data_IF_935244938945
#
_entry.id   IF_935244938945
#
_cell.length_a   1.000
_cell.length_b   1.000
_cell.length_c   1.000
_cell.angle_alpha   90.00
_cell.angle_beta   90.00
_cell.angle_gamma   90.00
#
_symmetry.space_group_name_H-M   'P 1'
#
loop_
_entity.id
_entity.type
_entity.pdbx_description
1 polymer ?
#
# COMPACT_ATOMS: atom_id res chain seq x y z
N UNK A 1 6.49 -67.35 20.72
CA UNK A 1 5.24 -66.52 20.78
C UNK A 1 5.46 -65.14 21.98
N UNK A 2 5.49 -65.37 23.18
CA UNK A 2 5.87 -64.58 24.30
C UNK A 2 6.93 -63.57 23.97
N UNK A 3 8.22 -63.86 23.43
CA UNK A 3 9.30 -62.88 23.02
C UNK A 3 8.83 -61.91 21.79
N UNK A 4 8.23 -62.58 20.90
CA UNK A 4 7.73 -61.70 19.57
C UNK A 4 7.16 -60.35 19.68
N UNK A 5 6.09 -60.65 21.10
CA UNK A 5 5.22 -59.70 21.22
C UNK A 5 6.13 -58.81 22.35
N UNK A 6 7.12 -58.86 23.19
CA UNK A 6 7.79 -58.16 23.55
C UNK A 6 8.74 -56.93 22.76
N UNK A 7 9.23 -58.01 22.04
CA UNK A 7 9.96 -56.83 20.56
C UNK A 7 9.13 -55.82 20.27
N UNK A 8 7.92 -56.44 20.06
CA UNK A 8 6.78 -55.69 18.85
C UNK A 8 6.44 -54.90 20.04
N UNK A 9 6.56 -54.90 21.29
CA UNK A 9 6.04 -53.79 21.98
C UNK A 9 7.41 -52.38 22.39
N UNK A 10 8.25 -53.71 22.24
CA UNK A 10 10.20 -52.18 22.51
C UNK A 10 10.30 -51.93 21.15
N UNK A 11 9.81 -52.15 19.87
CA UNK A 11 9.83 -51.39 18.79
C UNK A 11 8.67 -50.10 18.98
N UNK A 12 7.10 -50.33 19.11
CA UNK A 12 6.45 -49.62 19.11
C UNK A 12 6.56 -48.10 19.95
N UNK A 13 6.87 -49.05 21.08
CA UNK A 13 7.77 -48.05 22.17
C UNK A 13 8.79 -47.01 21.95
N UNK A 14 10.06 -47.64 21.12
CA UNK A 14 11.02 -46.97 20.74
C UNK A 14 10.74 -45.83 19.35
N UNK A 15 9.59 -46.38 18.46
CA UNK A 15 9.11 -45.60 17.53
C UNK A 15 8.14 -44.13 18.13
N UNK A 16 7.41 -44.45 19.35
CA UNK A 16 6.86 -43.54 19.89
C UNK A 16 7.66 -42.00 20.17
N UNK A 17 8.43 -42.19 20.95
CA UNK A 17 9.60 -41.15 21.83
C UNK A 17 10.33 -40.64 20.54
N UNK A 18 10.60 -41.08 19.45
CA UNK A 18 11.35 -40.23 17.90
C UNK A 18 10.07 -39.14 17.21
N UNK A 19 8.46 -39.77 17.23
CA UNK A 19 7.95 -38.56 17.49
C UNK A 19 7.55 -37.06 17.65
N UNK A 20 8.28 -37.46 18.67
CA UNK A 20 8.22 -36.12 19.86
C UNK A 20 9.23 -35.08 19.45
N UNK A 21 10.21 -35.50 18.73
CA UNK A 21 11.17 -34.00 17.99
C UNK A 21 11.22 -33.42 16.61
N UNK A 22 9.96 -33.55 15.91
CA UNK A 22 9.12 -32.37 14.58
C UNK A 22 9.15 -31.31 15.57
N UNK A 23 10.29 -30.58 15.68
CA UNK A 23 10.08 -29.37 16.04
C UNK A 23 9.43 -28.57 15.08
N UNK A 24 7.92 -28.05 15.14
CA UNK A 24 7.05 -27.17 13.86
C UNK A 24 8.02 -25.75 13.88
N UNK A 25 8.69 -25.69 12.99
CA UNK A 25 9.62 -24.44 12.81
C UNK A 25 8.26 -23.60 12.14
N UNK A 26 7.58 -22.72 13.53
CA UNK A 26 6.80 -21.62 12.92
C UNK A 26 7.57 -20.64 12.35
N UNK A 27 7.74 -20.67 11.22
CA UNK A 27 7.94 -19.41 10.42
C UNK A 27 6.83 -17.79 10.84
N UNK A 28 7.60 -17.57 11.57
CA UNK A 28 6.50 -16.17 12.33
C UNK A 28 6.89 -15.25 11.64
N UNK A 29 5.78 -15.20 10.57
CA UNK A 29 6.34 -13.83 9.89
C UNK A 29 5.59 -13.09 10.77
N UNK A 30 6.87 -12.00 10.74
CA UNK A 30 5.67 -11.42 12.07
C UNK A 30 5.51 -10.04 10.88
N UNK A 31 4.32 -9.97 10.92
CA UNK A 31 3.16 -9.35 10.59
C UNK A 31 3.51 -8.28 11.70
N UNK A 32 4.51 -7.13 11.55
CA UNK A 32 4.53 -5.67 11.72
C UNK A 32 3.19 -5.20 11.56
N UNK A 33 2.42 -4.94 12.17
CA UNK A 33 1.10 -4.19 12.06
C UNK A 33 1.15 -2.68 11.35
N UNK A 34 0.80 -3.11 10.20
CA UNK A 34 1.63 -2.00 8.74
C UNK A 34 0.58 -0.70 9.54
N UNK A 35 1.63 0.44 10.40
CA UNK A 35 0.95 1.83 10.14
C UNK A 35 0.09 2.01 9.24
N UNK A 36 -0.88 2.61 9.21
CA UNK A 36 -1.91 2.78 8.88
C UNK A 36 -1.93 4.25 7.76
N UNK A 37 -2.30 3.85 7.15
CA UNK A 37 -2.11 5.57 6.13
C UNK A 37 -2.53 6.85 7.35
N UNK A 38 -1.19 8.01 7.22
CA UNK A 38 -1.61 8.71 8.23
C UNK A 38 -2.04 10.10 7.04
N UNK A 39 -2.82 10.89 7.20
CA UNK A 39 -3.72 12.30 6.09
C UNK A 39 -3.39 13.41 7.08
N UNK A 40 -2.51 14.16 5.74
CA UNK A 40 -2.35 15.58 6.09
C UNK A 40 -3.25 16.48 4.82
N UNK A 41 -4.43 16.68 5.47
CA UNK A 41 -5.11 17.40 4.30
C UNK A 41 -5.67 18.64 4.12
N UNK A 42 -5.24 19.94 3.63
CA UNK A 42 -5.56 20.90 3.43
C UNK A 42 -6.48 21.38 2.48
N UNK A 43 -7.39 22.29 2.23
CA UNK A 43 -8.41 22.52 1.02
C UNK A 43 -9.48 21.44 1.30
N UNK A 44 -9.98 21.29 2.45
CA UNK A 44 -11.47 20.61 2.85
C UNK A 44 -11.57 19.56 1.45
N UNK A 45 -10.89 18.78 1.37
CA UNK A 45 -10.99 17.30 0.88
C UNK A 45 -11.89 16.00 1.80
N UNK A 46 -12.15 15.33 0.93
CA UNK A 46 -11.90 13.59 1.32
C UNK A 46 -10.40 12.75 0.50
N UNK A 47 -9.97 12.75 1.57
CA UNK A 47 -8.78 11.66 0.75
C UNK A 47 -8.29 10.62 1.33
N UNK A 48 -8.73 9.39 0.88
CA UNK A 48 -8.16 7.92 1.03
C UNK A 48 -7.61 7.49 -0.26
N UNK A 49 -6.42 6.46 0.47
CA UNK A 49 -5.58 5.53 -0.22
C UNK A 49 -6.35 4.30 -0.71
N UNK A 50 -6.10 3.97 -1.63
CA UNK A 50 -6.59 3.10 -2.39
C UNK A 50 -5.95 1.40 -1.98
N UNK A 51 -4.36 1.52 -1.52
CA UNK A 51 -3.44 0.69 -1.41
C UNK A 51 -2.83 0.52 -2.59
N UNK A 52 -1.75 -0.87 -2.93
CA UNK A 52 -1.11 -1.15 -3.63
C UNK A 52 -1.40 -1.78 -4.99
N UNK A 53 -1.36 -1.82 -5.83
CA UNK A 53 -1.68 -2.42 -6.96
C UNK A 53 -0.84 -2.51 -8.40
N UNK A 54 -0.59 -3.86 -9.13
CA UNK A 54 0.44 -3.62 -9.91
C UNK A 54 0.32 -2.66 -11.22
N UNK A 55 1.06 -1.86 -11.16
CA UNK A 55 0.61 -0.86 -12.47
C UNK A 55 0.75 -1.19 -13.72
N UNK A 56 -0.25 -0.69 -14.86
CA UNK A 56 -0.18 -0.41 -16.31
C UNK A 56 0.68 0.39 -16.91
N UNK A 57 1.72 -0.10 -17.96
CA UNK A 57 2.14 1.61 -18.58
C UNK A 57 1.29 2.66 -18.69
N UNK A 58 1.63 3.65 -18.47
CA UNK A 58 1.27 5.05 -18.49
C UNK A 58 2.19 6.46 -18.44
N UNK A 59 1.72 6.88 -19.79
CA UNK A 59 2.65 8.54 -19.95
C UNK A 59 2.44 9.11 -18.53
N UNK A 60 3.22 10.10 -17.74
CA UNK A 60 3.14 10.68 -17.15
C UNK A 60 2.13 11.91 -17.33
N UNK A 61 1.00 12.42 -16.30
CA UNK A 61 0.29 13.42 -16.60
C UNK A 61 0.40 14.94 -16.79
N UNK A 62 0.44 15.88 -17.51
CA UNK A 62 0.99 17.01 -17.47
C UNK A 62 0.30 17.84 -16.31
N UNK A 63 0.88 18.44 -15.45
CA UNK A 63 1.09 19.32 -14.51
C UNK A 63 1.02 20.22 -14.52
N UNK A 64 -0.10 21.19 -14.35
CA UNK A 64 -1.15 20.45 -13.02
C UNK A 64 -1.83 19.52 -13.68
N UNK A 65 -2.62 18.83 -13.30
CA UNK A 65 -3.56 17.86 -13.56
C UNK A 65 -5.03 18.05 -13.85
N UNK A 66 -5.54 18.85 -14.77
CA UNK A 66 -6.76 19.30 -14.89
C UNK A 66 -7.95 18.31 -14.24
N UNK A 67 -8.68 18.61 -12.97
CA UNK A 67 -9.51 17.93 -12.43
C UNK A 67 -10.51 17.79 -13.21
N UNK A 68 -11.34 16.35 -13.49
CA UNK A 68 -12.37 15.22 -14.09
C UNK A 68 -12.70 14.13 -13.09
N UNK A 69 -14.00 14.30 -13.06
CA UNK A 69 -14.76 13.54 -12.06
C UNK A 69 -14.35 11.93 -12.73
N UNK A 70 -14.09 11.00 -12.31
CA UNK A 70 -13.80 9.81 -12.50
C UNK A 70 -12.23 9.82 -12.86
N UNK A 71 -11.86 10.44 -13.12
CA UNK A 71 -10.70 11.22 -13.66
C UNK A 71 -8.77 10.20 -13.18
N UNK A 72 -8.31 10.80 -13.76
CA UNK A 72 -6.91 9.83 -13.36
C UNK A 72 -5.84 10.84 -13.55
N UNK A 73 -4.76 11.44 -12.48
CA UNK A 73 -3.59 11.83 -12.60
C UNK A 73 -2.53 10.99 -12.03
N UNK A 74 -1.63 10.76 -13.29
CA UNK A 74 -0.59 9.88 -12.92
C UNK A 74 1.37 10.33 -12.74
N UNK A 75 2.18 9.44 -12.05
CA UNK A 75 3.08 9.92 -12.81
C UNK A 75 3.51 8.98 -14.09
N UNK A 76 4.93 9.09 -14.40
CA UNK A 76 4.97 8.01 -15.55
C UNK A 76 5.22 6.68 -14.75
N UNK A 77 4.17 5.19 -15.37
CA UNK A 77 4.49 4.24 -14.95
C UNK A 77 5.00 3.23 -15.68
N UNK A 78 6.00 2.39 -14.95
CA UNK A 78 6.39 1.15 -16.17
C UNK A 78 5.62 0.12 -15.86
N UNK A 79 5.09 -0.63 -16.93
CA UNK A 79 4.52 -1.62 -16.79
C UNK A 79 5.35 -3.07 -15.58
N UNK A 80 4.41 -3.42 -14.69
CA UNK A 80 4.69 -4.18 -13.78
C UNK A 80 5.20 -3.77 -12.81
N UNK A 81 5.29 -2.74 -12.48
CA UNK A 81 5.69 -1.34 -11.38
C UNK A 81 4.65 -1.27 -10.13
N UNK A 82 4.94 -1.74 -9.26
CA UNK A 82 3.56 -1.22 -7.88
C UNK A 82 3.19 -0.27 -8.17
N UNK A 83 2.19 0.49 -7.93
CA UNK A 83 1.46 1.68 -7.79
C UNK A 83 0.71 1.99 -6.71
N UNK A 84 0.74 2.90 -6.42
CA UNK A 84 -0.11 3.39 -4.97
C UNK A 84 -1.18 4.79 -5.43
N UNK A 85 -2.40 4.12 -5.10
CA UNK A 85 -3.24 4.79 -5.55
C UNK A 85 -3.95 5.63 -4.23
N UNK A 86 -4.06 7.04 -4.55
CA UNK A 86 -4.34 8.25 -3.76
C UNK A 86 -6.06 8.68 -4.42
N UNK A 87 -7.28 8.74 -3.90
CA UNK A 87 -8.34 9.60 -4.13
C UNK A 87 -8.62 10.30 -3.57
N UNK A 88 -8.96 11.33 -4.60
CA UNK A 88 -9.38 12.64 -3.76
C UNK A 88 -10.56 13.05 -3.92
N UNK A 89 -11.57 13.44 -2.63
CA UNK A 89 -13.49 13.97 -3.25
C UNK A 89 -13.11 15.26 -2.96
N UNK A 90 -13.96 15.95 -3.76
CA UNK A 90 -14.08 17.23 -3.21
C UNK A 90 -15.61 17.04 -2.45
N UNK A 91 -15.28 18.22 -1.56
CA UNK A 91 -16.08 18.64 -0.69
C UNK A 91 -17.14 19.87 -1.12
N UNK A 92 -18.71 20.41 -0.23
CA UNK A 92 -18.82 21.89 -0.06
C UNK A 92 -17.84 22.87 -0.30
N UNK A 93 -17.09 22.61 0.70
CA UNK A 93 -16.07 23.66 0.98
C UNK A 93 -14.66 22.97 0.55
N UNK A 94 -14.50 23.09 -0.63
CA UNK A 94 -13.15 22.47 -1.57
C UNK A 94 -13.11 24.16 -2.05
N UNK A 95 -12.47 25.05 -2.03
CA UNK A 95 -11.97 26.04 -2.89
C UNK A 95 -11.76 25.61 -4.32
N UNK A 96 -12.82 26.73 -5.17
CA UNK A 96 -12.68 26.53 -6.44
C UNK A 96 -11.55 26.94 -7.13
N UNK A 97 -11.18 26.75 -8.50
CA UNK A 97 -10.04 27.33 -9.32
C UNK A 97 -8.99 27.16 -8.63
N UNK A 98 -8.12 26.52 -7.50
CA UNK A 98 -6.90 26.24 -7.11
C UNK A 98 -6.19 25.28 -6.97
N UNK A 99 -4.83 25.36 -7.06
CA UNK A 99 -4.34 24.59 -7.62
C UNK A 99 -3.67 23.69 -6.05
N UNK A 100 -3.62 22.64 -5.90
CA UNK A 100 -3.02 21.87 -4.70
C UNK A 100 -1.61 20.58 -5.28
N UNK A 101 -1.21 20.58 -4.19
CA UNK A 101 0.15 19.12 -4.64
C UNK A 101 -0.86 17.92 -3.16
N UNK A 102 -1.14 16.81 -4.43
CA UNK A 102 -0.91 15.66 -4.22
C UNK A 102 0.66 15.00 -3.58
N UNK A 103 1.20 14.75 -2.47
CA UNK A 103 2.39 14.22 -1.90
C UNK A 103 1.99 12.54 -1.46
N UNK A 104 3.06 11.66 -1.92
CA UNK A 104 3.12 10.38 -1.34
C UNK A 104 4.64 10.58 -0.85
N UNK A 105 4.34 9.76 1.03
CA UNK A 105 5.73 9.60 1.56
C UNK A 105 5.38 8.18 2.13
N UNK A 106 6.22 7.33 2.25
CA UNK A 106 6.58 6.67 2.92
C UNK A 106 7.43 5.76 3.79
N UNK A 107 7.47 5.09 5.10
CA UNK A 107 8.28 4.83 5.96
C UNK A 107 8.67 3.53 5.37
N UNK A 108 10.39 3.11 4.53
CA UNK A 108 10.69 2.26 4.00
C UNK A 108 10.82 0.90 4.96
N UNK A 109 10.87 -0.30 4.51
CA UNK A 109 11.19 -1.78 5.87
C UNK A 109 12.61 -1.20 6.01
N UNK A 110 12.98 -1.28 7.61
CA UNK A 110 14.74 -0.74 7.79
C UNK A 110 14.80 0.49 7.94
N UNK A 111 14.10 1.60 7.53
CA UNK A 111 14.39 2.83 7.13
C UNK A 111 14.06 3.46 8.36
N UNK A 112 14.48 4.87 8.79
CA UNK A 112 14.62 5.55 9.83
C UNK A 112 13.82 7.10 9.15
N UNK A 113 13.91 7.09 8.49
CA UNK A 113 13.20 8.14 7.48
C UNK A 113 11.87 8.00 6.59
N UNK A 114 11.05 9.34 6.46
CA UNK A 114 10.07 8.89 5.31
C UNK A 114 10.78 9.51 3.99
N UNK A 115 10.50 8.96 2.64
CA UNK A 115 11.29 9.22 1.77
C UNK A 115 9.68 9.45 1.16
N UNK A 116 10.32 10.67 -0.03
CA UNK A 116 8.52 10.98 -1.29
C UNK A 116 8.60 9.81 -2.32
N UNK A 117 7.46 9.20 -2.07
CA UNK A 117 7.18 8.31 -3.48
C UNK A 117 7.06 9.25 -5.13
N UNK A 118 6.91 9.89 -4.74
CA UNK A 118 6.10 11.23 -5.82
C UNK A 118 4.87 11.97 -5.93
N UNK A 119 5.32 12.99 -6.59
CA UNK A 119 3.89 14.12 -6.07
C UNK A 119 3.70 14.84 -7.51
N UNK A 120 2.48 15.10 -7.15
CA UNK A 120 1.58 15.34 -8.35
C UNK A 120 0.53 16.55 -7.63
N UNK A 121 0.59 17.73 -8.88
CA UNK A 121 -0.59 18.49 -8.78
C UNK A 121 -1.63 18.79 -9.26
N UNK A 122 -2.66 19.32 -8.90
CA UNK A 122 -3.95 18.98 -9.65
C UNK A 122 -4.45 20.67 -9.52
N UNK A 123 -5.39 21.06 -10.46
CA UNK A 123 -6.33 22.52 -10.10
C UNK A 123 -7.79 22.24 -9.67
N UNK A 124 -8.27 22.81 -8.91
CA UNK A 124 -9.77 22.30 -8.90
C UNK A 124 -10.62 22.97 -9.48
N UNK A 125 -12.12 22.81 -10.14
CA UNK A 125 -12.31 23.29 -11.04
C UNK A 125 -13.07 24.38 -10.44
N UNK A 126 -13.85 25.51 -11.14
CA UNK A 126 -14.48 26.52 -11.18
C UNK A 126 -15.46 26.75 -10.45
N UNK A 127 -16.43 25.27 -10.26
CA UNK A 127 -17.91 24.93 -9.59
C UNK A 127 -17.14 23.48 -9.31
N UNK A 128 -17.44 23.64 -7.81
CA UNK A 128 -17.49 22.56 -6.93
C UNK A 128 -18.85 21.60 -7.21
N UNK A 129 -18.74 20.05 -7.75
CA UNK A 129 -19.69 19.35 -7.07
C UNK A 129 -19.43 18.46 -6.38
N UNK A 130 -20.07 18.43 -4.63
CA UNK A 130 -19.43 17.45 -3.46
C UNK A 130 -19.14 16.34 -3.84
N UNK A 131 -18.30 15.39 -4.21
CA UNK A 131 -18.66 13.90 -4.11
C UNK A 131 -17.88 13.54 -5.22
N UNK A 132 -17.70 14.18 -6.32
CA UNK A 132 -16.73 14.52 -7.25
C UNK A 132 -15.42 14.03 -6.76
N UNK A 133 -14.49 12.94 -7.61
CA UNK A 133 -13.20 11.95 -7.20
C UNK A 133 -12.84 12.21 -8.36
N UNK A 134 -11.10 12.33 -8.11
CA UNK A 134 -10.36 11.94 -8.82
C UNK A 134 -9.24 11.10 -8.60
N UNK A 135 -8.66 10.09 -8.87
CA UNK A 135 -7.47 9.03 -8.61
C UNK A 135 -6.12 9.80 -8.82
N UNK A 136 -4.90 9.63 -8.27
CA UNK A 136 -3.47 10.31 -8.11
C UNK A 136 -3.05 8.99 -8.16
N UNK A 137 -2.20 8.33 -9.02
CA UNK A 137 -1.94 7.18 -8.98
C UNK A 137 -0.16 7.56 -8.83
N UNK A 138 0.53 7.10 -8.59
CA UNK A 138 2.24 6.94 -7.69
C UNK A 138 2.87 5.88 -7.95
N UNK A 139 3.51 5.95 -9.11
CA UNK A 139 4.25 4.63 -9.79
C UNK A 139 5.77 4.81 -8.31
N UNK A 140 6.22 3.31 -7.96
CA UNK A 140 6.96 3.11 -6.98
C UNK A 140 8.22 2.52 -7.52
N UNK A 141 8.39 2.68 -8.49
CA UNK A 141 9.31 1.74 -9.78
C UNK A 141 10.03 0.73 -9.17
N UNK A 142 8.94 -0.41 -9.08
CA UNK A 142 9.74 -1.38 -8.15
C UNK A 142 8.42 -2.48 -9.14
N UNK A 143 9.17 -3.53 -9.58
CA UNK A 143 8.20 -4.82 -9.61
C UNK A 143 8.31 -6.10 -8.34
N UNK A 144 9.19 -5.60 -7.42
CA UNK A 144 10.01 -6.33 -6.78
C UNK A 144 9.14 -5.33 -5.19
N UNK A 145 8.06 -5.61 -4.56
CA UNK A 145 7.14 -5.07 -3.71
C UNK A 145 7.62 -5.31 -1.93
N UNK A 146 8.53 -4.57 -1.27
CA UNK A 146 8.38 -4.55 -0.18
C UNK A 146 7.50 -3.68 0.51
N UNK A 147 6.12 -3.63 1.27
CA UNK A 147 5.58 -2.93 1.87
C UNK A 147 5.74 -1.62 3.12
N UNK A 148 5.55 -0.64 2.73
CA UNK A 148 6.38 0.31 3.61
C UNK A 148 5.92 -0.11 5.13
N UNK A 149 6.54 0.19 6.29
CA UNK A 149 6.04 0.51 7.72
C UNK A 149 4.66 1.21 8.12
N UNK A 150 5.13 2.50 7.27
CA UNK A 150 4.02 3.87 7.29
C UNK A 150 3.67 4.42 5.66
N UNK A 151 2.90 4.99 5.73
CA UNK A 151 2.19 5.84 4.68
C UNK A 151 1.66 7.08 4.94
N UNK A 152 2.41 7.96 4.70
CA UNK A 152 1.63 9.61 4.87
C UNK A 152 1.65 10.05 3.26
N UNK A 153 -0.24 10.34 3.18
CA UNK A 153 -0.34 11.16 2.02
C UNK A 153 -0.49 12.69 2.59
N UNK A 154 -0.20 13.61 1.94
CA UNK A 154 -0.36 15.10 1.92
C UNK A 154 -0.77 15.91 0.59
N UNK A 155 -1.96 16.82 0.91
CA UNK A 155 -2.75 17.32 -0.07
C UNK A 155 -2.74 18.86 0.59
N UNK A 156 -2.22 19.93 -0.19
CA UNK A 156 -2.08 20.86 0.18
C UNK A 156 -1.71 21.98 -0.99
#
# INVERSE_FOLDING_TARGET
MRNLALIIIAVIAILSTVVYASSVSVNTSTYQAQNGAYYVVTGKFVVTGQGFTVGQMATATGQPCPWSNGGTCTTAVTGGDWVYTVQVALTGSTPTSSTFTVTLQWLPQGGTAYVTVGTLQFTTPSTITPGETMNFIFDTGRTLFTAPVAIVITVR
#
